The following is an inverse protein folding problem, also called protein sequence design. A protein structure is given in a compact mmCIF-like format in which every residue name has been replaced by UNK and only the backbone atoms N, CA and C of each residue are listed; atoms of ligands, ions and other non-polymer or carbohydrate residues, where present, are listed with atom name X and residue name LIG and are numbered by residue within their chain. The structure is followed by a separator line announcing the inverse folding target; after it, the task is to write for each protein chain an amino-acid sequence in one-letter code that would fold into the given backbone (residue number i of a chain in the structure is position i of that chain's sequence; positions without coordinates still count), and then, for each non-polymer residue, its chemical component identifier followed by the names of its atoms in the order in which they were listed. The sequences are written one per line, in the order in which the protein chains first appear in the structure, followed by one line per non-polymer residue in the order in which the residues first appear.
data_IF_831378071564
#
_entry.id   IF_831378071564
#
_cell.length_a   1.000
_cell.length_b   1.000
_cell.length_c   1.000
_cell.angle_alpha   90.00
_cell.angle_beta   90.00
_cell.angle_gamma   90.00
#
_symmetry.space_group_name_H-M   'P 1'
#
loop_
_entity.id
_entity.type
_entity.pdbx_description
1 polymer ?
#
# COMPACT_ATOMS: atom_id res chain seq x y z
N UNK A 1 5.25 7.90 -0.22
CA UNK A 1 6.91 8.46 -0.01
C UNK A 1 7.59 7.15 -0.95
N UNK A 2 7.87 7.91 -1.63
CA UNK A 2 8.78 7.10 -2.80
C UNK A 2 10.34 6.85 -2.29
N UNK A 3 11.14 5.98 -2.20
CA UNK A 3 12.53 5.33 -1.45
C UNK A 3 13.59 5.54 -2.54
N UNK A 4 12.62 4.50 -3.68
CA UNK A 4 13.68 4.18 -4.60
C UNK A 4 13.47 3.44 -5.50
N UNK A 5 13.71 3.24 -6.75
CA UNK A 5 12.92 3.16 -7.86
C UNK A 5 13.31 1.12 -8.07
N UNK A 6 11.65 0.72 -8.63
CA UNK A 6 11.71 -0.71 -9.24
C UNK A 6 11.76 -0.90 -10.52
N UNK A 7 12.53 -2.13 -10.61
CA UNK A 7 13.10 -2.05 -12.43
C UNK A 7 12.35 -3.74 -12.43
N UNK A 8 12.47 -3.77 -13.93
CA UNK A 8 11.84 -5.33 -14.50
C UNK A 8 13.06 -6.19 -13.95
N UNK A 9 12.05 -7.26 -13.28
CA UNK A 9 12.66 -8.49 -13.00
C UNK A 9 12.56 -8.61 -11.60
N UNK A 10 12.12 -7.50 -10.72
CA UNK A 10 11.78 -7.15 -9.50
C UNK A 10 10.64 -7.69 -8.59
N UNK A 11 10.66 -8.51 -7.88
CA UNK A 11 9.07 -8.97 -7.11
C UNK A 11 8.68 -8.30 -6.16
N UNK A 12 8.10 -7.34 -6.40
CA UNK A 12 7.11 -6.50 -5.28
C UNK A 12 6.09 -6.97 -4.82
N UNK A 13 6.45 -6.87 -3.37
CA UNK A 13 5.91 -7.23 -2.25
C UNK A 13 4.88 -6.15 -1.38
N UNK A 14 3.93 -6.29 -1.95
CA UNK A 14 3.11 -4.97 -1.38
C UNK A 14 2.19 -5.90 0.06
N UNK A 15 2.24 -5.24 1.08
CA UNK A 15 1.28 -5.22 2.34
C UNK A 15 0.77 -4.01 2.55
N UNK A 16 -0.29 -4.47 3.25
CA UNK A 16 -1.25 -3.23 3.49
C UNK A 16 -2.06 -3.83 5.19
N UNK A 17 -2.66 -2.55 5.56
CA UNK A 17 -3.26 -2.45 6.51
C UNK A 17 -4.15 -2.08 6.46
N UNK A 18 -5.74 -2.26 7.33
CA UNK A 18 -6.91 -1.14 7.04
C UNK A 18 -6.71 -1.03 8.81
N UNK A 19 -6.48 0.66 9.03
CA UNK A 19 -6.22 1.46 10.07
C UNK A 19 -7.85 1.98 10.81
N UNK A 20 -8.89 2.14 9.61
CA UNK A 20 -10.06 2.72 9.97
C UNK A 20 -10.92 2.85 8.75
N UNK A 21 -12.17 1.89 9.40
CA UNK A 21 -13.37 2.40 8.86
C UNK A 21 -14.44 3.03 9.12
N UNK A 22 -15.21 3.81 8.37
CA UNK A 22 -15.99 4.80 8.95
C UNK A 22 -17.16 5.30 7.84
N UNK A 23 -18.24 4.89 8.05
CA UNK A 23 -19.51 4.71 6.63
C UNK A 23 -18.53 4.00 5.45
N UNK A 24 -18.79 4.37 4.22
CA UNK A 24 -18.46 4.25 2.84
C UNK A 24 -16.91 3.83 2.64
N UNK A 25 -15.97 4.97 3.85
CA UNK A 25 -15.04 5.16 3.79
C UNK A 25 -13.53 4.44 4.52
N UNK A 26 -12.85 4.05 4.04
CA UNK A 26 -11.78 3.54 4.89
C UNK A 26 -10.57 4.20 4.63
N UNK A 27 -9.56 4.07 5.60
CA UNK A 27 -8.12 4.26 5.17
C UNK A 27 -7.43 2.85 5.86
N UNK A 28 -6.14 3.17 5.09
CA UNK A 28 -5.10 1.89 5.25
C UNK A 28 -3.86 2.55 5.36
N UNK A 29 -2.68 1.55 5.84
CA UNK A 29 -1.28 2.00 5.15
C UNK A 29 -1.15 0.82 4.68
N UNK A 30 -0.14 1.17 3.19
CA UNK A 30 0.90 0.18 1.77
C UNK A 30 1.97 0.63 2.23
N UNK A 31 2.91 -0.47 2.77
CA UNK A 31 4.35 -0.63 2.28
C UNK A 31 4.49 -1.97 0.88
N UNK A 32 5.35 -1.07 0.41
CA UNK A 32 6.03 -1.94 -0.45
C UNK A 32 7.38 -2.04 -0.55
N UNK A 33 8.02 -3.32 -1.06
CA UNK A 33 9.10 -3.94 -0.54
C UNK A 33 9.54 -4.27 -1.70
N UNK A 34 10.89 -4.67 -2.12
CA UNK A 34 11.66 -5.61 -3.22
C UNK A 34 12.49 -5.86 -2.41
N UNK A 35 12.71 -7.54 -2.30
CA UNK A 35 14.21 -8.40 -1.24
C UNK A 35 13.99 -7.60 0.22
N UNK A 36 13.20 -7.48 0.49
CA UNK A 36 13.13 -7.15 1.67
C UNK A 36 13.20 -5.66 2.50
N UNK A 37 13.39 -5.07 1.66
CA UNK A 37 13.70 -3.47 1.57
C UNK A 37 12.96 -2.76 1.19
N UNK A 38 12.45 -1.50 2.01
CA UNK A 38 11.56 -0.73 1.32
C UNK A 38 11.81 0.05 0.59
N UNK A 39 10.69 -0.04 -0.98
CA UNK A 39 10.79 1.02 -1.73
C UNK A 39 9.67 1.83 -1.86
N UNK A 40 8.44 1.86 -1.21
CA UNK A 40 7.42 2.56 -1.04
C UNK A 40 6.31 2.74 -0.04
N UNK A 41 5.89 3.88 0.68
CA UNK A 41 5.04 3.53 1.72
C UNK A 41 3.98 4.65 1.34
N UNK A 42 2.46 4.13 2.07
CA UNK A 42 1.25 5.33 1.31
C UNK A 42 0.67 5.22 2.56
N UNK A 43 -0.29 5.99 2.69
CA UNK A 43 -1.82 6.30 3.14
C UNK A 43 -2.72 6.54 2.20
N UNK A 44 -3.67 5.29 2.45
CA UNK A 44 -4.70 4.93 1.58
C UNK A 44 -5.72 5.86 2.17
N UNK A 45 -6.64 5.96 1.10
CA UNK A 45 -7.86 6.13 1.74
C UNK A 45 -8.81 5.77 0.62
N UNK A 46 -9.87 4.76 1.19
CA UNK A 46 -10.46 4.82 -0.68
C UNK A 46 -12.26 4.53 -0.19
N UNK A 47 -13.11 4.49 -1.09
CA UNK A 47 -14.28 3.93 -0.48
C UNK A 47 -14.59 2.63 -0.56
N UNK A 48 -15.30 2.05 0.23
CA UNK A 48 -15.97 0.88 0.38
C UNK A 48 -17.35 0.88 -0.38
N UNK A 49 -17.83 0.28 -1.48
CA UNK A 49 -18.84 0.07 -2.54
C UNK A 49 -19.65 -1.48 -2.01
N UNK A 50 -21.04 -2.10 -2.17
CA UNK A 50 -21.71 -2.94 -2.27
C UNK A 50 -21.16 -3.37 -3.69
N UNK A 51 -21.02 -4.94 -3.96
CA UNK A 51 -20.50 -6.01 -5.27
C UNK A 51 -22.22 -5.62 -6.35
#
# INVERSE_FOLDING_TARGET
KWRRPVLPGDTLVIETEILKTKRSIASGIGRCSVNGVVVSEAELMFSVVDR
#
